data_IF_199271691581
#
_entry.id   IF_199271691581
#
_cell.length_a   1.000
_cell.length_b   1.000
_cell.length_c   1.000
_cell.angle_alpha   90.00
_cell.angle_beta   90.00
_cell.angle_gamma   90.00
#
_symmetry.space_group_name_H-M   'P 1'
#
loop_
_entity.id
_entity.type
_entity.pdbx_description
1 polymer ?
#
# COMPACT_ATOMS: atom_id res chain seq x y z
N UNK A 1 13.96 -6.17 -28.44
CA UNK A 1 14.44 -5.46 -26.70
C UNK A 1 14.78 -5.83 -25.94
N UNK A 2 16.12 -5.86 -25.17
CA UNK A 2 17.19 -6.77 -24.51
C UNK A 2 16.04 -7.23 -23.13
N UNK A 3 15.65 -8.71 -22.68
CA UNK A 3 14.80 -9.09 -21.65
C UNK A 3 15.36 -8.47 -20.59
N UNK A 4 16.77 -8.19 -20.17
CA UNK A 4 17.32 -6.81 -18.75
C UNK A 4 16.83 -5.70 -19.01
N UNK A 5 16.40 -5.18 -20.29
CA UNK A 5 15.90 -3.83 -20.67
C UNK A 5 14.33 -4.07 -19.83
N UNK A 6 13.74 -4.99 -20.89
CA UNK A 6 12.68 -5.43 -19.92
C UNK A 6 11.79 -5.14 -19.14
N UNK A 7 13.34 -6.28 -18.44
CA UNK A 7 12.89 -6.48 -16.41
C UNK A 7 13.15 -5.04 -15.58
N UNK A 8 13.95 -4.44 -16.27
CA UNK A 8 14.51 -3.15 -15.44
C UNK A 8 12.97 -2.06 -15.28
N UNK A 9 12.67 -2.01 -16.76
CA UNK A 9 11.26 -1.55 -16.86
C UNK A 9 10.10 -1.91 -15.72
N UNK A 10 9.74 -3.30 -15.69
CA UNK A 10 8.83 -3.85 -14.76
C UNK A 10 8.97 -3.68 -13.27
N UNK A 11 10.38 -3.90 -13.14
CA UNK A 11 10.82 -3.55 -11.83
C UNK A 11 10.36 -2.07 -11.82
N UNK A 12 11.71 -1.18 -11.90
CA UNK A 12 10.96 0.50 -11.62
C UNK A 12 9.80 0.75 -11.94
N UNK A 13 8.49 -0.07 -12.69
CA UNK A 13 6.86 0.47 -12.46
C UNK A 13 6.70 -0.26 -11.26
N UNK A 14 7.12 -1.68 -10.87
CA UNK A 14 6.45 -1.95 -9.80
C UNK A 14 6.77 -0.95 -8.68
N UNK A 15 8.20 -0.34 -8.32
CA UNK A 15 8.08 0.20 -7.30
C UNK A 15 7.79 1.52 -7.27
N UNK A 16 7.37 2.33 -8.58
CA UNK A 16 6.76 3.10 -8.51
C UNK A 16 5.35 3.22 -7.98
N UNK A 17 4.50 2.48 -8.76
CA UNK A 17 3.17 2.14 -8.42
C UNK A 17 2.98 1.35 -6.40
N UNK A 18 4.03 0.65 -6.06
CA UNK A 18 4.19 0.17 -4.51
C UNK A 18 4.44 1.80 -4.00
N UNK A 19 5.07 2.50 -4.19
CA UNK A 19 5.07 3.74 -3.55
C UNK A 19 3.98 4.72 -3.50
N UNK A 20 3.50 5.03 -4.79
CA UNK A 20 1.87 5.67 -4.75
C UNK A 20 1.19 5.69 -4.33
N UNK A 21 1.05 3.55 -3.86
CA UNK A 21 -0.22 3.52 -3.19
C UNK A 21 0.24 3.13 -1.52
N UNK A 22 1.21 3.73 -1.27
CA UNK A 22 1.77 2.95 0.10
C UNK A 22 1.17 4.13 1.21
N UNK A 23 0.80 5.01 0.83
CA UNK A 23 0.08 6.33 1.96
C UNK A 23 -1.37 6.14 1.78
N UNK A 24 -1.73 6.71 2.89
CA UNK A 24 -3.18 7.04 3.00
C UNK A 24 -3.72 8.01 3.79
N UNK A 25 -4.60 9.12 3.93
CA UNK A 25 -4.73 10.12 4.87
C UNK A 25 -6.25 9.55 5.30
N UNK A 26 -6.77 9.45 6.77
CA UNK A 26 -7.82 9.28 7.51
C UNK A 26 -8.02 10.73 8.40
N UNK A 27 -9.48 11.14 8.08
CA UNK A 27 -10.08 12.08 8.53
C UNK A 27 -10.50 11.96 10.16
N UNK A 28 -10.55 12.35 10.89
CA UNK A 28 -10.87 12.27 12.55
C UNK A 28 -12.74 12.32 12.28
N UNK A 29 -13.43 12.45 11.69
CA UNK A 29 -14.54 11.52 11.23
C UNK A 29 -14.70 10.45 10.65
N UNK A 30 -13.48 9.79 10.54
CA UNK A 30 -13.28 8.53 9.60
C UNK A 30 -12.48 7.39 10.71
N UNK A 31 -12.92 5.97 10.75
CA UNK A 31 -12.11 4.96 11.30
C UNK A 31 -12.13 3.97 9.56
N UNK A 32 -10.89 3.74 9.91
CA UNK A 32 -10.30 3.21 9.12
C UNK A 32 -9.87 1.70 9.55
N UNK A 33 -10.61 1.02 8.49
CA UNK A 33 -10.03 -1.19 9.17
C UNK A 33 -9.12 -1.51 7.90
N UNK A 34 -7.89 -1.58 7.67
CA UNK A 34 -7.05 -2.70 6.90
C UNK A 34 -7.61 -3.61 6.81
N UNK A 35 -8.15 -4.28 5.50
CA UNK A 35 -8.23 -5.71 4.88
C UNK A 35 -7.44 -5.77 3.90
N UNK A 36 -6.86 -7.34 3.72
CA UNK A 36 -6.37 -7.94 3.01
C UNK A 36 -7.28 -9.31 2.76
N UNK A 37 -7.27 -9.66 1.21
CA UNK A 37 -8.63 -10.04 0.54
C UNK A 37 -9.84 -10.78 1.48
N UNK A 38 -9.92 -9.38 1.83
CA UNK A 38 -11.28 -9.22 2.53
C UNK A 38 -11.56 -9.76 3.76
N UNK A 39 -10.49 -10.10 4.72
CA UNK A 39 -10.26 -10.55 6.33
C UNK A 39 -9.38 -9.19 6.78
N UNK A 40 -9.97 -8.40 7.75
CA UNK A 40 -9.75 -7.17 8.42
C UNK A 40 -8.17 -7.87 9.30
N UNK A 41 -7.07 -6.98 9.23
CA UNK A 41 -5.60 -7.11 9.57
C UNK A 41 -4.91 -6.15 10.49
N UNK A 42 -4.86 -6.18 11.61
CA UNK A 42 -4.28 -5.42 12.33
C UNK A 42 -5.37 -4.58 13.31
N UNK A 43 -4.92 -3.54 13.84
CA UNK A 43 -6.30 -2.95 14.81
C UNK A 43 -6.40 -1.57 14.01
N UNK A 44 -7.76 -1.21 14.75
CA UNK A 44 -8.63 -0.18 13.45
C UNK A 44 -7.80 1.29 13.98
N UNK A 45 -7.03 1.99 12.51
CA UNK A 45 -6.62 2.93 12.71
C UNK A 45 -8.10 4.62 13.08
N UNK A 46 -8.04 4.85 14.01
CA UNK A 46 -8.57 5.77 14.73
C UNK A 46 -8.58 7.32 14.40
N UNK A 47 -6.77 7.26 14.77
CA UNK A 47 -6.13 8.83 14.64
C UNK A 47 -5.77 9.06 13.06
N UNK A 48 -6.36 10.62 12.87
CA UNK A 48 -6.48 11.51 12.03
C UNK A 48 -4.91 12.14 11.74
N UNK A 49 -4.80 11.40 10.25
CA UNK A 49 -3.38 12.03 9.67
C UNK A 49 -3.06 11.08 8.66
N UNK A 50 -1.63 11.34 7.89
CA UNK A 50 -1.09 10.31 7.17
C UNK A 50 -0.82 8.99 8.16
N UNK A 51 -1.25 7.65 7.07
CA UNK A 51 -1.10 6.59 7.43
C UNK A 51 -0.20 5.84 5.98
N UNK A 52 0.88 5.07 6.60
CA UNK A 52 1.37 4.08 5.55
C UNK A 52 1.03 2.93 5.82
N UNK A 53 -0.11 2.41 4.46
CA UNK A 53 -0.10 0.72 4.46
C UNK A 53 1.11 0.33 3.37
N UNK A 54 1.25 -0.81 4.24
CA UNK A 54 2.36 -1.80 3.54
C UNK A 54 2.06 -2.70 2.50
N UNK A 55 2.06 -2.47 1.53
CA UNK A 55 1.49 -2.85 0.62
C UNK A 55 1.63 -4.82 0.24
N UNK A 56 1.22 -5.58 0.31
CA UNK A 56 1.30 -7.62 0.42
C UNK A 56 2.15 -8.01 1.73
N UNK A 57 1.81 -7.06 2.60
CA UNK A 57 1.82 -8.01 4.14
C UNK A 57 1.10 -9.07 4.53
N UNK A 58 1.40 -10.34 4.17
CA UNK A 58 0.21 -12.15 5.28
C UNK A 58 1.95 -12.10 5.83
N UNK A 59 0.72 -12.11 7.36
CA UNK A 59 1.50 -13.00 8.06
C UNK A 59 0.62 -14.13 7.96
#
# INVERSE_FOLDING_TARGET
>A
MNTKAIASIILGLAILITLSTSVYVTNEAQQVIITQFGRPVGEVVTEAGLHAKLPFIQQ
#
